data_IF_245775104936
#
_entry.id   IF_245775104936
#
_cell.length_a   1.000
_cell.length_b   1.000
_cell.length_c   1.000
_cell.angle_alpha   90.00
_cell.angle_beta   90.00
_cell.angle_gamma   90.00
#
_symmetry.space_group_name_H-M   'P 1'
#
loop_
_entity.id
_entity.type
_entity.pdbx_description
1 polymer ?
#
# COMPACT_ATOMS: atom_id res chain seq x y z
N UNK A 1 3.94 -2.92 7.55
CA UNK A 1 3.86 -1.31 7.60
C UNK A 1 5.35 -0.20 7.85
N UNK A 2 5.70 -0.40 9.06
CA UNK A 2 6.76 0.58 9.52
C UNK A 2 7.99 0.61 9.25
N UNK A 3 8.73 -0.72 9.27
CA UNK A 3 9.70 -1.22 9.15
C UNK A 3 10.58 -0.81 7.46
N UNK A 4 11.66 -0.38 7.47
CA UNK A 4 12.37 -0.38 6.48
C UNK A 4 12.03 0.99 5.71
N UNK A 5 11.05 1.86 6.38
CA UNK A 5 11.12 3.23 6.05
C UNK A 5 12.14 4.22 5.69
N UNK A 6 12.25 4.90 4.72
CA UNK A 6 13.28 5.93 4.56
C UNK A 6 12.70 7.32 4.90
N UNK A 7 13.74 8.10 5.90
CA UNK A 7 13.53 8.73 7.17
C UNK A 7 13.80 10.24 6.57
N UNK A 8 14.71 10.25 5.04
CA UNK A 8 14.68 11.51 4.50
C UNK A 8 13.52 11.80 3.56
N UNK A 9 13.17 10.78 3.00
CA UNK A 9 11.82 10.48 2.12
C UNK A 9 10.41 10.84 3.29
N UNK A 10 10.45 10.15 4.03
CA UNK A 10 9.28 11.37 5.57
C UNK A 10 9.35 12.50 5.60
N UNK A 11 10.33 13.24 5.93
CA UNK A 11 10.95 14.17 5.60
C UNK A 11 10.90 15.21 4.67
N UNK A 12 11.07 14.68 3.32
CA UNK A 12 10.52 14.94 2.26
C UNK A 12 9.35 15.01 2.16
N UNK A 13 8.66 14.73 2.64
CA UNK A 13 7.04 14.28 2.23
C UNK A 13 6.57 15.30 2.97
N UNK A 14 6.48 15.38 4.45
CA UNK A 14 6.26 16.20 5.09
C UNK A 14 6.30 17.69 4.75
N UNK A 15 7.43 18.32 4.28
CA UNK A 15 7.61 19.68 3.46
C UNK A 15 6.77 19.64 2.70
N UNK A 16 6.48 18.52 1.40
CA UNK A 16 5.71 18.67 0.20
C UNK A 16 4.33 18.84 0.71
N UNK A 17 3.94 18.45 1.42
CA UNK A 17 2.81 18.90 2.05
C UNK A 17 2.26 20.19 3.12
N UNK A 18 3.27 20.82 2.89
CA UNK A 18 3.32 21.97 3.70
C UNK A 18 3.45 22.35 5.27
N UNK A 19 3.66 21.38 5.48
CA UNK A 19 4.13 20.99 7.59
C UNK A 19 4.81 22.30 7.66
N UNK A 20 4.98 22.94 8.77
CA UNK A 20 5.35 24.29 9.33
C UNK A 20 6.98 23.84 9.38
N UNK A 21 7.30 24.08 9.83
CA UNK A 21 9.38 23.89 10.01
C UNK A 21 9.35 22.83 11.12
N UNK A 22 8.83 24.02 12.01
CA UNK A 22 8.78 23.05 13.93
C UNK A 22 8.41 21.57 13.69
N UNK A 23 6.91 21.55 12.57
CA UNK A 23 6.90 19.86 12.85
C UNK A 23 7.60 19.18 12.04
N UNK A 24 8.20 19.37 10.68
CA UNK A 24 9.22 19.10 10.40
C UNK A 24 10.62 18.38 10.79
N UNK A 25 10.72 19.65 11.93
CA UNK A 25 12.07 19.55 13.18
C UNK A 25 11.58 18.28 13.69
N UNK A 26 10.13 18.49 14.37
CA UNK A 26 9.86 17.38 15.16
C UNK A 26 9.72 15.90 14.50
N UNK A 27 9.35 15.70 13.27
CA UNK A 27 9.15 14.49 12.68
C UNK A 27 10.32 14.06 12.64
N UNK A 28 11.82 15.02 12.16
CA UNK A 28 13.05 14.26 12.02
C UNK A 28 13.63 13.74 13.17
N UNK A 29 12.81 14.83 14.22
CA UNK A 29 13.81 14.19 15.73
C UNK A 29 12.81 12.84 16.00
N UNK A 30 11.76 12.39 15.97
CA UNK A 30 11.02 11.12 16.13
C UNK A 30 11.21 10.19 15.50
N UNK A 31 11.97 10.52 14.26
CA UNK A 31 12.79 9.23 13.40
C UNK A 31 14.34 8.53 13.47
N UNK A 32 15.00 10.28 14.15
CA UNK A 32 16.47 9.97 13.94
C UNK A 32 17.08 9.39 15.03
N UNK A 33 18.17 9.16 15.21
CA UNK A 33 18.71 8.51 16.16
C UNK A 33 18.13 7.50 17.55
N UNK A 34 17.14 6.84 16.95
CA UNK A 34 16.43 5.96 17.94
C UNK A 34 17.18 4.98 18.44
N UNK A 35 16.51 4.36 19.30
CA UNK A 35 17.36 2.80 20.03
C UNK A 35 16.00 2.37 20.69
N UNK A 36 16.04 1.02 20.94
CA UNK A 36 15.14 -0.06 21.62
C UNK A 36 16.06 -1.05 22.35
N UNK A 37 15.13 -1.45 23.30
CA UNK A 37 15.33 -2.61 23.87
C UNK A 37 14.15 -3.81 23.90
N UNK A 38 15.01 -5.36 23.89
CA UNK A 38 14.11 -6.07 24.27
C UNK A 38 14.26 -7.09 25.30
N UNK A 39 12.71 -6.77 25.81
CA UNK A 39 12.23 -7.05 27.15
C UNK A 39 12.15 -8.69 27.06
N UNK A 40 11.97 -9.69 27.40
CA UNK A 40 11.35 -11.34 27.67
C UNK A 40 12.28 -12.12 28.85
N UNK A 41 10.88 -12.01 29.47
CA UNK A 41 11.07 -12.52 30.62
C UNK A 41 12.47 -12.75 31.70
N UNK A 42 12.61 -11.91 32.49
CA UNK A 42 13.58 -11.73 33.02
C UNK A 42 14.64 -11.45 32.60
N UNK A 43 15.03 -10.92 31.03
CA UNK A 43 16.21 -10.50 30.11
C UNK A 43 15.98 -9.47 29.72
N UNK A 44 16.76 -8.45 29.77
CA UNK A 44 16.96 -7.25 29.08
C UNK A 44 18.27 -7.10 27.85
N UNK A 45 17.36 -7.05 26.83
CA UNK A 45 18.99 -6.52 25.51
C UNK A 45 19.61 -5.26 25.96
N UNK A 46 20.87 -5.29 25.37
CA UNK A 46 21.52 -3.96 25.33
C UNK A 46 20.49 -3.10 24.59
N UNK A 47 21.27 -1.39 24.50
CA UNK A 47 20.44 -0.54 23.51
C UNK A 47 20.89 -0.95 21.72
N UNK A 48 19.57 -1.48 21.10
CA UNK A 48 20.18 -2.16 19.90
C UNK A 48 19.45 -0.68 18.89
N UNK A 49 20.49 0.08 18.14
CA UNK A 49 20.30 1.09 17.48
C UNK A 49 18.85 1.05 16.34
N UNK A 50 18.27 1.69 16.14
CA UNK A 50 17.36 1.13 14.81
C UNK A 50 16.93 2.31 13.74
N UNK A 51 17.80 2.33 12.37
CA UNK A 51 18.37 3.00 11.51
C UNK A 51 17.38 2.98 10.32
N UNK A 52 16.45 2.89 10.47
CA UNK A 52 15.24 2.41 9.26
C UNK A 52 13.86 2.88 10.03
N UNK A 53 12.95 3.29 9.36
CA UNK A 53 11.76 2.91 9.88
C UNK A 53 10.96 3.94 10.70
N UNK A 54 9.52 4.18 10.76
CA UNK A 54 8.83 4.71 11.49
C UNK A 54 8.59 3.54 13.24
N UNK A 55 8.94 4.62 14.01
CA UNK A 55 8.40 3.96 15.59
C UNK A 55 7.46 2.75 15.55
N UNK A 56 7.21 2.07 15.94
CA UNK A 56 5.91 1.16 16.16
C UNK A 56 5.55 1.89 17.84
N UNK A 57 4.42 1.66 17.96
CA UNK A 57 4.01 1.75 19.48
C UNK A 57 3.31 3.30 19.36
N UNK A 58 3.57 4.14 18.48
CA UNK A 58 3.40 5.49 18.71
C UNK A 58 2.02 5.66 17.46
N UNK A 59 1.24 6.69 18.85
CA UNK A 59 0.20 7.15 17.76
C UNK A 59 0.09 8.05 16.60
N UNK A 60 1.76 8.59 16.68
CA UNK A 60 2.03 9.70 15.30
C UNK A 60 2.27 8.33 14.31
N UNK A 61 2.78 7.47 14.59
CA UNK A 61 3.64 6.08 13.15
C UNK A 61 2.31 6.35 12.02
N UNK A 62 1.33 5.82 12.28
CA UNK A 62 0.16 5.94 11.36
C UNK A 62 -0.32 6.63 10.55
N UNK A 63 -0.31 7.85 11.23
CA UNK A 63 -0.54 9.39 10.56
C UNK A 63 0.77 9.37 9.97
N UNK A 64 1.92 9.51 9.96
CA UNK A 64 3.42 9.51 9.19
C UNK A 64 3.12 8.64 7.87
N UNK A 65 2.83 7.26 8.63
CA UNK A 65 2.97 6.37 7.17
C UNK A 65 1.46 6.83 6.12
N UNK A 66 0.21 7.24 6.49
CA UNK A 66 -0.47 7.91 5.82
C UNK A 66 -0.17 9.15 4.77
N UNK A 67 1.02 9.77 5.25
CA UNK A 67 1.91 10.57 4.22
C UNK A 67 2.71 10.18 3.55
N UNK A 68 3.77 9.06 4.32
CA UNK A 68 4.86 8.56 3.36
C UNK A 68 4.09 7.36 2.31
N UNK A 69 2.63 6.87 2.17
CA UNK A 69 2.08 6.07 1.32
C UNK A 69 1.25 7.31 0.07
N UNK A 70 0.46 8.51 0.51
CA UNK A 70 -0.06 8.98 -0.24
C UNK A 70 0.33 9.90 -1.37
N UNK A 71 2.05 9.53 -2.03
CA UNK A 71 1.90 9.89 -3.02
C UNK A 71 1.67 8.46 -4.27
N UNK A 72 1.86 7.30 -3.67
CA UNK A 72 1.89 5.95 -4.24
C UNK A 72 0.23 5.69 -4.62
N UNK A 73 -0.38 6.28 -4.13
CA UNK A 73 -2.03 6.78 -4.24
C UNK A 73 -2.41 7.83 -5.34
N UNK A 74 -1.72 8.81 -5.01
CA UNK A 74 -2.07 10.26 -6.30
C UNK A 74 -1.38 9.83 -7.08
N UNK A 75 -0.59 8.60 -7.33
CA UNK A 75 0.78 8.61 -8.78
C UNK A 75 -0.50 7.81 -9.41
N UNK A 76 -1.74 7.58 -9.67
CA UNK A 76 -2.65 6.62 -9.82
C UNK A 76 -3.80 7.36 -10.30
N UNK A 77 -4.21 8.48 -9.48
CA UNK A 77 -5.22 9.30 -9.05
C UNK A 77 -4.74 10.55 -10.65
N UNK A 78 -5.27 9.99 -11.67
CA UNK A 78 -5.37 11.09 -12.77
C UNK A 78 -7.35 11.38 -13.28
N UNK A 79 -7.58 12.05 -13.92
CA UNK A 79 -9.25 12.45 -14.09
C UNK A 79 -9.61 11.35 -14.85
N UNK A 80 -8.64 11.22 -15.72
CA UNK A 80 -8.64 10.60 -17.88
C UNK A 80 -8.51 8.98 -17.35
N UNK A 81 -7.89 8.97 -16.15
CA UNK A 81 -7.18 7.10 -15.94
C UNK A 81 -9.10 6.65 -15.56
N UNK A 82 -9.03 5.42 -16.23
CA UNK A 82 -9.79 4.39 -15.45
C UNK A 82 -9.69 3.63 -14.73
N UNK A 83 -8.84 4.16 -13.24
CA UNK A 83 -8.67 3.18 -12.49
C UNK A 83 -8.47 4.08 -11.51
N UNK A 84 -8.96 3.70 -9.89
CA UNK A 84 -8.45 4.43 -8.89
C UNK A 84 -7.64 4.00 -7.28
N UNK A 85 -6.95 4.03 -6.67
CA UNK A 85 -6.25 3.94 -5.64
C UNK A 85 -6.71 4.21 -4.48
N UNK A 86 -7.02 3.22 -3.40
CA UNK A 86 -7.04 4.01 -1.74
C UNK A 86 -6.38 2.41 -1.26
N UNK A 87 -6.23 3.31 0.29
CA UNK A 87 -5.53 2.16 0.95
C UNK A 87 -5.50 2.33 2.45
N UNK A 88 -5.12 1.88 3.37
CA UNK A 88 -5.15 2.32 5.11
C UNK A 88 -4.05 1.13 5.35
N UNK A 89 -3.31 1.98 5.69
CA UNK A 89 -1.67 1.68 6.41
C UNK A 89 -0.92 0.70 5.67
N UNK A 90 -0.84 -1.10 5.75
CA UNK A 90 -0.42 -1.20 4.69
C UNK A 90 -1.38 -2.07 3.51
N UNK A 91 -2.33 -2.15 4.04
CA UNK A 91 -3.36 -2.15 2.67
C UNK A 91 -3.63 -1.53 1.83
N UNK A 92 -3.35 -1.58 0.03
CA UNK A 92 -3.56 -0.78 -0.47
C UNK A 92 -4.73 -1.66 -1.84
N UNK A 93 -5.71 -0.65 -2.05
CA UNK A 93 -6.49 -1.40 -3.46
C UNK A 93 -6.45 -0.47 -4.41
N UNK A 94 -6.35 -1.39 -5.45
CA UNK A 94 -6.75 -0.58 -7.28
C UNK A 94 -7.91 -1.12 -7.41
N UNK A 95 -8.49 -0.36 -8.09
CA UNK A 95 -9.85 -0.41 -8.54
C UNK A 95 -9.87 0.39 -10.35
N UNK A 96 -10.14 -0.86 -11.66
CA UNK A 96 -10.06 -0.37 -12.42
C UNK A 96 -11.85 -0.47 -13.23
N UNK A 97 -12.31 -0.26 -14.31
CA UNK A 97 -13.46 -0.43 -14.71
C UNK A 97 -13.16 -0.43 -16.83
N UNK A 98 -13.95 -0.95 -17.28
CA UNK A 98 -14.30 -1.32 -18.53
C UNK A 98 -14.69 -1.49 -18.81
N UNK A 99 -14.95 -2.82 -20.27
CA UNK A 99 -16.57 -3.42 -21.24
C UNK A 99 -15.86 -4.74 -20.84
N UNK A 100 -15.00 -5.30 -20.52
CA UNK A 100 -14.17 -6.90 -20.23
C UNK A 100 -13.28 -6.75 -19.54
N UNK A 101 -13.31 -8.02 -18.78
CA UNK A 101 -12.08 -8.27 -17.68
C UNK A 101 -10.53 -8.36 -18.21
N UNK A 102 -10.50 -8.69 -19.90
CA UNK A 102 -8.93 -8.46 -20.23
C UNK A 102 -8.02 -7.09 -20.49
N UNK A 103 -9.07 -5.85 -20.62
CA UNK A 103 -9.01 -4.79 -20.17
C UNK A 103 -8.28 -4.31 -19.42
N UNK A 104 -9.09 -4.58 -18.04
CA UNK A 104 -9.15 -4.77 -16.74
C UNK A 104 -7.75 -5.32 -16.20
N UNK A 105 -7.61 -6.63 -16.35
CA UNK A 105 -6.50 -7.39 -16.13
C UNK A 105 -5.33 -6.49 -16.36
N UNK A 106 -4.97 -5.99 -17.59
CA UNK A 106 -4.14 -4.71 -18.40
C UNK A 106 -4.08 -4.06 -17.47
N UNK A 107 -5.04 -2.87 -17.55
CA UNK A 107 -4.65 -1.99 -16.82
C UNK A 107 -4.11 -1.93 -15.22
N UNK A 108 -4.73 -3.34 -14.47
CA UNK A 108 -4.22 -3.15 -12.76
C UNK A 108 -2.66 -3.45 -13.16
N UNK A 109 -2.35 -4.57 -14.02
CA UNK A 109 -0.82 -4.86 -14.52
C UNK A 109 -0.26 -3.41 -14.74
N UNK A 110 -0.19 -2.82 -15.42
CA UNK A 110 0.32 -1.56 -15.71
C UNK A 110 0.01 -0.19 -14.27
N UNK A 111 -1.21 -0.39 -13.84
CA UNK A 111 -0.87 0.52 -12.76
C UNK A 111 0.26 0.03 -11.61
N UNK A 112 0.24 -1.49 -11.19
CA UNK A 112 1.53 -2.09 -10.62
C UNK A 112 2.18 -2.08 -11.24
N UNK A 113 2.82 -2.06 -12.26
CA UNK A 113 4.50 -1.72 -12.47
C UNK A 113 4.51 -0.38 -12.18
N UNK A 114 3.76 1.00 -11.85
CA UNK A 114 3.94 2.05 -11.38
C UNK A 114 4.25 1.80 -9.52
N UNK A 115 3.66 1.39 -9.20
CA UNK A 115 3.48 0.76 -8.08
C UNK A 115 5.01 0.45 -7.46
N UNK A 116 5.29 -0.70 -8.80
CA UNK A 116 7.03 -1.46 -8.31
C UNK A 116 8.33 -0.09 -8.28
N UNK A 117 7.85 0.70 -9.22
CA UNK A 117 9.02 1.73 -9.56
C UNK A 117 8.78 2.60 -8.25
N UNK A 118 7.37 2.71 -7.56
CA UNK A 118 7.67 3.77 -6.83
C UNK A 118 8.36 3.03 -5.56
N UNK A 119 8.06 1.56 -5.33
CA UNK A 119 8.48 1.02 -4.30
C UNK A 119 9.97 0.70 -3.91
N UNK A 120 10.18 0.61 -5.28
CA UNK A 120 11.92 0.64 -5.41
C UNK A 120 12.47 2.07 -4.90
N UNK A 121 11.72 2.85 -5.07
CA UNK A 121 12.55 4.22 -4.92
C UNK A 121 12.43 4.72 -3.59
N UNK A 122 11.60 4.00 -2.94
CA UNK A 122 11.29 4.24 -1.59
C UNK A 122 11.20 3.09 -0.55
N UNK A 123 12.37 2.26 -1.30
CA UNK A 123 12.31 0.94 -0.09
C UNK A 123 11.64 0.29 0.53
N UNK A 124 10.49 -0.03 -0.31
CA UNK A 124 9.26 -0.91 -0.18
C UNK A 124 8.73 -1.63 -0.49
N UNK A 125 8.32 -3.18 -0.18
CA UNK A 125 8.12 -4.13 -0.86
C UNK A 125 6.50 -4.19 -0.94
N UNK A 126 6.70 -4.99 -1.79
CA UNK A 126 4.87 -5.77 -1.78
C UNK A 126 5.22 -7.34 -1.26
N UNK A 127 3.88 -7.86 -1.23
CA UNK A 127 4.26 -9.35 -0.97
C UNK A 127 3.07 -10.01 -2.20
N UNK A 128 3.34 -10.08 -3.23
CA UNK A 128 2.21 -10.79 -4.47
C UNK A 128 1.47 -12.17 -4.22
N UNK A 129 2.25 -13.15 -2.90
CA UNK A 129 1.47 -14.24 -2.88
C UNK A 129 0.44 -14.00 -1.84
N UNK A 130 0.18 -12.50 -1.18
CA UNK A 130 -1.31 -12.43 -0.53
C UNK A 130 -2.33 -11.36 -1.58
N UNK A 131 -2.01 -10.95 -2.82
CA UNK A 131 -2.69 -10.12 -3.35
C UNK A 131 -4.06 -10.89 -3.96
N UNK A 132 -5.15 -10.48 -3.78
CA UNK A 132 -6.42 -10.92 -4.20
C UNK A 132 -7.13 -9.84 -5.12
N UNK A 133 -7.48 -10.66 -5.94
CA UNK A 133 -8.77 -10.30 -7.46
C UNK A 133 -9.96 -10.67 -7.26
N UNK A 134 -10.34 -9.61 -7.67
CA UNK A 134 -12.44 -9.73 -7.87
C UNK A 134 -12.61 -9.00 -8.94
N UNK A 135 -13.66 -9.66 -9.74
CA UNK A 135 -13.95 -8.71 -10.87
C UNK A 135 -15.44 -9.00 -10.52
N UNK A 136 -16.21 -7.77 -10.70
CA UNK A 136 -17.22 -7.30 -10.82
C UNK A 136 -18.05 -6.95 -11.85
N UNK A 137 -19.45 -7.35 -12.02
CA UNK A 137 -20.02 -7.37 -13.58
C UNK A 137 -21.67 -7.18 -13.07
N UNK A 138 -22.50 -6.03 -14.09
CA UNK A 138 -23.82 -6.62 -14.21
C UNK A 138 -24.18 -7.29 -15.54
N UNK A 139 -23.67 -7.87 -16.44
CA UNK A 139 -23.80 -9.11 -17.19
C UNK A 139 -24.20 -10.00 -16.89
N UNK A 140 -25.32 -10.79 -17.34
CA UNK A 140 -25.75 -11.59 -17.41
C UNK A 140 -25.53 -13.10 -18.20
N UNK A 141 -24.79 -13.72 -17.44
CA UNK A 141 -24.62 -15.51 -18.32
C UNK A 141 -23.15 -15.70 -18.45
N UNK A 142 -22.91 -17.31 -19.48
CA UNK A 142 -21.51 -17.46 -19.38
C UNK A 142 -20.47 -16.49 -19.94
N UNK A 143 -19.37 -15.27 -19.13
CA UNK A 143 -18.87 -15.04 -19.57
C UNK A 143 -17.25 -15.63 -19.29
N UNK A 144 -16.97 -16.25 -20.35
CA UNK A 144 -15.23 -16.43 -20.54
C UNK A 144 -14.11 -15.64 -20.05
N UNK A 145 -14.36 -14.44 -20.38
CA UNK A 145 -13.52 -13.74 -20.23
C UNK A 145 -13.33 -13.52 -18.36
N UNK A 146 -14.46 -13.67 -17.75
CA UNK A 146 -14.14 -13.07 -16.23
C UNK A 146 -13.84 -13.86 -15.15
N UNK A 147 -12.68 -15.50 -15.88
CA UNK A 147 -12.23 -15.94 -15.38
C UNK A 147 -10.53 -15.34 -15.69
N UNK A 148 -10.30 -14.38 -16.50
CA UNK A 148 -9.23 -13.98 -16.60
C UNK A 148 -8.51 -13.15 -15.38
N UNK A 149 -6.94 -13.55 -15.75
CA UNK A 149 -6.35 -13.50 -14.39
C UNK A 149 -5.21 -12.17 -14.71
N UNK A 150 -4.96 -11.73 -13.49
CA UNK A 150 -3.51 -10.61 -13.50
C UNK A 150 -2.28 -11.47 -13.40
N UNK A 151 -1.47 -11.03 -14.47
CA UNK A 151 0.18 -11.21 -15.35
C UNK A 151 0.77 -10.87 -14.04
N UNK A 152 0.90 -10.59 -12.89
CA UNK A 152 1.29 -10.15 -11.88
C UNK A 152 2.56 -11.58 -10.98
N UNK A 153 3.65 -11.86 -11.41
CA UNK A 153 4.84 -12.74 -10.49
C UNK A 153 4.20 -12.61 -9.05
N UNK A 154 3.95 -13.83 -8.88
CA UNK A 154 3.70 -14.10 -7.41
C UNK A 154 2.16 -14.09 -6.98
N UNK A 155 1.46 -13.52 -8.01
CA UNK A 155 0.23 -13.17 -7.27
C UNK A 155 -0.58 -14.46 -8.20
N UNK A 156 -1.48 -14.38 -7.35
CA UNK A 156 -2.78 -15.09 -7.60
C UNK A 156 -3.29 -14.96 -9.12
N UNK A 157 -3.38 -16.38 -10.04
CA UNK A 157 -3.34 -15.71 -11.08
C UNK A 157 -5.31 -15.92 -11.29
N UNK A 158 -6.08 -16.12 -10.93
CA UNK A 158 -7.31 -16.87 -10.67
C UNK A 158 -8.39 -15.48 -9.93
N UNK A 159 -9.11 -15.11 -10.46
CA UNK A 159 -10.35 -14.07 -9.55
C UNK A 159 -10.82 -14.90 -8.88
N UNK A 160 -11.27 -14.15 -7.64
CA UNK A 160 -11.79 -14.59 -6.27
C UNK A 160 -13.18 -14.39 -6.22
N UNK A 161 -14.20 -15.14 -5.51
CA UNK A 161 -15.65 -14.96 -5.41
C UNK A 161 -15.90 -14.02 -4.23
N UNK A 162 -14.83 -13.82 -3.37
CA UNK A 162 -14.93 -13.04 -2.25
C UNK A 162 -13.45 -12.24 -1.70
N UNK A 163 -13.29 -11.19 -1.52
CA UNK A 163 -11.98 -10.99 -1.26
C UNK A 163 -12.58 -9.79 0.47
N UNK A 164 -11.08 -9.56 0.90
CA UNK A 164 -11.19 -8.60 2.28
C UNK A 164 -10.90 -7.54 1.79
N UNK A 165 -11.37 -6.34 1.91
CA UNK A 165 -11.02 -4.61 1.62
C UNK A 165 -11.47 -4.48 3.30
N UNK A 166 -10.16 -3.90 3.73
CA UNK A 166 -10.00 -2.53 4.91
C UNK A 166 -11.27 -3.27 5.97
N UNK A 167 -11.18 -4.29 5.87
CA UNK A 167 -11.46 -5.26 7.39
C UNK A 167 -13.14 -5.35 6.73
N UNK A 168 -13.03 -5.18 5.82
CA UNK A 168 -15.18 -5.75 4.90
C UNK A 168 -14.66 -6.77 4.19
N UNK A 169 -15.48 -7.74 4.25
CA UNK A 169 -16.04 -8.84 2.98
C UNK A 169 -16.83 -8.46 1.94
N UNK A 170 -16.54 -8.36 0.92
CA UNK A 170 -17.23 -8.44 -0.39
C UNK A 170 -16.90 -9.31 -1.30
N UNK A 171 -18.21 -9.92 -1.55
CA UNK A 171 -18.14 -10.98 -2.66
C UNK A 171 -18.75 -10.40 -3.46
N UNK A 172 -18.84 -10.80 -4.76
CA UNK A 172 -19.51 -11.12 -6.47
C UNK A 172 -21.01 -10.43 -6.05
N UNK A 173 -22.03 -10.60 -5.01
CA UNK A 173 -23.12 -10.43 -5.02
C UNK A 173 -23.63 -8.59 -4.80
N UNK A 174 -22.78 -7.80 -4.08
CA UNK A 174 -22.90 -6.45 -4.20
C UNK A 174 -23.70 -6.20 -5.44
N UNK A 175 -24.84 -5.50 -4.75
CA UNK A 175 -25.76 -5.10 -5.74
C UNK A 175 -25.24 -3.81 -5.92
#
# INVERSE_FOLDING_TARGET
>A
AFDNKSRERLIWVSRREGFPDWIVKYVKNFVVRRRTKIRLTGYTSDWIKTEVGIPQGSHLSPILFLFYISELIESLQHPEKVHMAFGFVDDTTIVTWSNTAHKNCRSLEQAHDKFLVWAKRNGATFAPEKYQLITFTRKRGILSDLNEGIKIEGAGSSPKTEIKILGILVDKRLK
#
